data_IF_544483038581
#
_entry.id   IF_544483038581
#
_cell.length_a   1.000
_cell.length_b   1.000
_cell.length_c   1.000
_cell.angle_alpha   90.00
_cell.angle_beta   90.00
_cell.angle_gamma   90.00
#
_symmetry.space_group_name_H-M   'P 1'
#
loop_
_entity.id
_entity.type
_entity.pdbx_description
1 polymer ?
#
# COMPACT_ATOMS: atom_id res chain seq x y z
N UNK A 1 9.70 -30.02 -2.57
CA UNK A 1 8.94 -28.34 -2.96
C UNK A 1 8.74 -28.76 -4.20
N UNK A 2 7.28 -28.20 -5.04
CA UNK A 2 6.76 -28.48 -6.43
C UNK A 2 7.69 -27.90 -7.08
N UNK A 3 7.59 -28.13 -8.55
CA UNK A 3 8.32 -27.40 -8.89
C UNK A 3 7.83 -25.52 -9.87
N UNK A 4 6.25 -25.49 -9.47
CA UNK A 4 6.21 -24.59 -9.89
C UNK A 4 6.33 -23.24 -8.51
N UNK A 5 6.51 -23.88 -6.97
CA UNK A 5 6.70 -22.91 -6.67
C UNK A 5 8.44 -22.61 -6.28
N UNK A 6 9.56 -23.84 -6.56
CA UNK A 6 10.51 -23.22 -6.74
C UNK A 6 11.11 -22.13 -7.98
N UNK A 7 9.91 -22.47 -9.39
CA UNK A 7 10.31 -21.34 -10.85
C UNK A 7 9.33 -20.04 -9.59
N UNK A 8 8.26 -19.89 -8.92
CA UNK A 8 7.79 -18.82 -8.30
C UNK A 8 9.37 -18.25 -7.44
N UNK A 9 9.82 -18.98 -6.84
CA UNK A 9 10.56 -18.52 -5.78
C UNK A 9 11.94 -17.70 -6.46
N UNK A 10 12.52 -18.66 -7.69
CA UNK A 10 13.35 -17.91 -9.03
C UNK A 10 13.14 -16.57 -9.43
N UNK A 11 11.73 -16.25 -9.69
CA UNK A 11 11.02 -15.34 -10.64
C UNK A 11 10.72 -14.15 -9.20
N UNK A 12 10.86 -14.39 -7.84
CA UNK A 12 10.65 -13.20 -6.99
C UNK A 12 11.68 -13.00 -6.73
N UNK A 13 13.18 -13.71 -6.89
CA UNK A 13 14.36 -13.35 -6.42
C UNK A 13 15.09 -12.29 -7.81
N UNK A 14 14.46 -13.10 -8.44
CA UNK A 14 15.36 -11.69 -9.93
C UNK A 14 14.58 -10.43 -9.95
N UNK A 15 13.40 -9.92 -9.03
CA UNK A 15 12.96 -8.91 -8.82
C UNK A 15 13.89 -8.10 -7.77
N UNK A 16 14.84 -8.76 -7.02
CA UNK A 16 15.43 -7.86 -5.81
C UNK A 16 16.16 -6.90 -6.53
N UNK A 17 16.37 -5.90 -6.07
CA UNK A 17 16.95 -4.82 -6.40
C UNK A 17 16.46 -3.88 -8.06
N UNK A 18 15.45 -4.21 -8.55
CA UNK A 18 14.99 -3.52 -9.55
C UNK A 18 14.23 -1.98 -9.28
N UNK A 19 14.43 -1.05 -10.10
CA UNK A 19 14.07 -0.12 -10.03
C UNK A 19 12.45 -0.35 -9.73
N UNK A 20 11.62 0.74 -8.88
CA UNK A 20 10.35 0.54 -8.17
C UNK A 20 9.99 1.40 -9.16
N UNK A 21 8.40 1.09 -9.55
CA UNK A 21 7.63 1.38 -10.78
C UNK A 21 6.96 2.12 -10.18
N UNK A 22 5.83 2.86 -11.01
CA UNK A 22 4.96 3.44 -9.84
C UNK A 22 3.41 3.02 -10.53
N UNK A 23 2.50 2.72 -9.62
CA UNK A 23 1.13 2.53 -9.97
C UNK A 23 -0.36 3.79 -10.62
N UNK A 24 -1.17 3.43 -10.84
CA UNK A 24 -2.03 4.32 -11.32
C UNK A 24 -2.86 5.09 -9.78
N UNK A 25 -2.44 6.69 -10.15
CA UNK A 25 -3.23 7.79 -9.34
C UNK A 25 -4.58 6.98 -8.85
N UNK A 26 -4.86 7.47 -7.45
CA UNK A 26 -6.27 6.89 -6.73
C UNK A 26 -6.82 8.22 -5.87
N UNK A 27 -7.67 8.84 -6.25
CA UNK A 27 -8.36 9.64 -5.79
C UNK A 27 -8.66 8.98 -4.22
N UNK A 28 -8.01 10.19 -2.88
CA UNK A 28 -8.82 9.91 -1.94
C UNK A 28 -9.70 10.40 -1.54
N UNK A 29 -11.13 10.18 -1.68
CA UNK A 29 -12.32 11.40 -1.56
C UNK A 29 -12.38 11.39 0.03
N UNK A 30 -13.20 12.32 0.39
CA UNK A 30 -13.72 12.49 1.62
C UNK A 30 -14.45 11.28 2.41
N UNK A 31 -15.42 11.04 1.46
CA UNK A 31 -16.44 10.04 1.21
C UNK A 31 -15.49 8.48 2.01
N UNK A 32 -14.89 8.42 1.08
CA UNK A 32 -13.66 7.27 1.44
C UNK A 32 -13.17 7.25 2.61
N UNK A 33 -12.78 8.80 3.43
CA UNK A 33 -12.24 8.55 4.78
C UNK A 33 -13.15 8.74 5.67
N UNK A 34 -15.18 9.44 5.08
CA UNK A 34 -15.70 8.81 6.23
C UNK A 34 -16.08 7.77 6.61
N UNK A 35 -16.10 6.90 5.41
CA UNK A 35 -16.24 5.08 5.61
C UNK A 35 -15.42 4.66 6.60
N UNK A 36 -14.34 4.75 6.20
CA UNK A 36 -12.91 4.33 6.97
C UNK A 36 -12.95 5.02 8.27
N UNK A 37 -13.59 5.74 8.85
CA UNK A 37 -13.59 6.81 10.00
C UNK A 37 -14.60 5.50 10.88
N UNK A 38 -15.96 5.44 10.01
CA UNK A 38 -17.10 4.26 10.41
C UNK A 38 -16.42 3.05 10.46
N UNK A 39 -15.70 2.47 9.82
CA UNK A 39 -15.38 1.20 10.04
C UNK A 39 -14.55 0.67 11.25
N UNK A 40 -13.60 1.77 11.77
CA UNK A 40 -12.59 1.57 12.35
C UNK A 40 -12.94 2.24 14.02
N UNK A 41 -14.05 2.94 14.08
CA UNK A 41 -14.65 3.64 14.90
C UNK A 41 -13.40 4.75 15.36
N UNK A 42 -12.51 5.59 14.24
CA UNK A 42 -11.91 6.40 14.27
C UNK A 42 -12.68 7.64 13.65
N UNK A 43 -13.17 8.42 14.46
CA UNK A 43 -13.59 9.57 14.26
C UNK A 43 -13.51 10.65 14.55
N UNK A 44 -11.97 11.10 14.78
CA UNK A 44 -11.04 12.43 15.45
C UNK A 44 -11.61 13.66 13.93
N UNK A 45 -12.10 14.52 14.62
CA UNK A 45 -12.27 15.51 13.92
C UNK A 45 -11.66 16.23 12.63
N UNK A 46 -10.28 15.82 12.63
CA UNK A 46 -8.51 16.36 11.50
C UNK A 46 -9.40 15.35 10.26
N UNK A 47 -9.97 14.65 10.68
CA UNK A 47 -10.31 13.62 9.13
C UNK A 47 -12.09 13.61 8.67
N UNK A 48 -12.95 13.87 9.62
CA UNK A 48 -14.14 14.08 9.81
C UNK A 48 -14.92 15.53 9.48
N UNK A 49 -14.28 16.67 10.33
CA UNK A 49 -15.11 17.45 10.00
C UNK A 49 -13.66 18.79 9.08
N UNK A 50 -14.21 19.10 8.14
CA UNK A 50 -13.49 20.02 7.21
C UNK A 50 -13.75 21.63 8.02
N UNK A 51 -14.71 21.85 9.03
CA UNK A 51 -14.43 22.91 9.36
C UNK A 51 -13.73 23.58 10.57
N UNK A 52 -13.32 22.77 11.40
CA UNK A 52 -12.91 22.40 12.43
C UNK A 52 -11.25 21.91 11.90
N UNK A 53 -11.10 21.47 10.56
CA UNK A 53 -9.72 20.40 10.16
C UNK A 53 -9.53 22.03 9.68
N UNK A 54 -9.90 23.04 9.10
CA UNK A 54 -9.54 23.89 8.62
C UNK A 54 -8.69 25.16 9.26
N UNK A 55 -9.16 24.95 10.75
CA UNK A 55 -8.52 25.86 11.56
C UNK A 55 -6.94 24.95 12.56
N UNK A 56 -6.85 23.73 11.71
CA UNK A 56 -5.35 22.93 12.02
C UNK A 56 -4.77 23.75 11.36
N UNK A 57 -3.11 23.39 11.30
CA UNK A 57 -1.66 23.74 10.88
C UNK A 57 -2.43 23.00 8.99
N UNK A 58 -3.24 21.58 8.98
CA UNK A 58 -3.38 21.18 7.86
C UNK A 58 -4.40 21.67 6.84
N UNK A 59 -4.98 22.77 7.56
CA UNK A 59 -5.49 23.59 6.70
C UNK A 59 -7.28 22.96 6.19
N UNK A 60 -7.11 21.96 6.01
CA UNK A 60 -8.69 20.73 6.08
C UNK A 60 -8.09 19.61 6.76
N UNK A 61 -9.77 18.50 6.25
CA UNK A 61 -9.17 17.59 6.75
C UNK A 61 -8.35 16.38 5.87
N UNK A 62 -8.02 15.67 6.54
CA UNK A 62 -6.63 14.76 6.22
C UNK A 62 -7.21 12.81 6.46
N UNK A 63 -6.71 12.13 5.20
CA UNK A 63 -6.87 10.94 5.80
C UNK A 63 -6.17 10.05 6.55
N UNK A 64 -7.05 9.28 7.34
CA UNK A 64 -5.87 8.40 8.18
C UNK A 64 -4.86 8.00 7.99
N UNK A 65 -3.92 7.42 8.64
CA UNK A 65 -2.74 7.00 8.05
C UNK A 65 -2.83 5.42 8.15
N UNK A 66 -3.53 4.91 8.72
CA UNK A 66 -3.86 3.76 8.59
C UNK A 66 -5.05 3.35 7.43
N UNK A 67 -5.75 4.49 6.80
CA UNK A 67 -6.36 4.19 5.52
C UNK A 67 -5.56 4.45 4.18
N UNK A 68 -4.32 5.44 4.34
CA UNK A 68 -3.24 4.71 2.83
C UNK A 68 -2.54 3.99 3.17
N UNK A 69 -2.10 3.68 4.54
CA UNK A 69 -1.26 2.03 4.30
C UNK A 69 -2.21 0.95 4.15
N UNK A 70 -3.38 0.87 4.43
CA UNK A 70 -4.57 -0.23 3.73
C UNK A 70 -4.90 -0.36 2.64
N UNK A 71 -4.37 0.81 1.58
CA UNK A 71 -5.04 1.33 0.25
C UNK A 71 -3.82 0.72 -0.26
N UNK A 72 -2.33 0.00 0.46
CA UNK A 72 -1.34 -0.22 -0.34
C UNK A 72 -1.72 -1.70 -0.97
N UNK A 73 -2.15 -2.37 -0.53
CA UNK A 73 -2.90 -3.41 -0.98
C UNK A 73 -3.40 -2.94 -2.53
N UNK A 74 -4.51 -2.08 -2.46
CA UNK A 74 -5.31 -2.08 -3.64
C UNK A 74 -4.00 -1.20 -4.41
N UNK A 75 -3.53 -0.56 -4.04
CA UNK A 75 -2.48 0.22 -5.17
C UNK A 75 -1.80 -0.06 -5.76
N UNK A 76 -1.13 -1.15 -4.90
CA UNK A 76 0.35 -2.27 -5.80
C UNK A 76 -0.79 -3.21 -6.63
N UNK A 77 -1.80 -3.52 -6.79
CA UNK A 77 -2.18 -4.27 -7.95
C UNK A 77 -2.00 -3.49 -9.17
N UNK A 78 -2.12 -2.18 -9.04
CA UNK A 78 -1.91 -1.37 -10.29
C UNK A 78 -0.38 -0.67 -10.85
N UNK A 79 0.14 -1.42 -10.10
CA UNK A 79 1.85 -1.60 -10.52
C UNK A 79 1.96 -2.17 -11.84
N UNK A 80 2.72 -2.05 -12.53
CA UNK A 80 2.89 -2.83 -13.85
C UNK A 80 3.71 -3.93 -13.55
N UNK A 81 3.44 -5.32 -13.81
CA UNK A 81 4.24 -6.51 -13.66
C UNK A 81 4.98 -6.88 -14.69
N UNK A 82 5.82 -7.04 -15.25
CA UNK A 82 5.99 -7.66 -16.49
C UNK A 82 6.75 -8.88 -16.10
N UNK A 83 6.14 -9.71 -15.21
CA UNK A 83 6.06 -11.27 -15.48
C UNK A 83 4.66 -11.66 -15.25
N UNK A 84 4.65 -12.46 -15.75
CA UNK A 84 3.03 -13.77 -15.98
C UNK A 84 2.94 -14.06 -14.90
N UNK A 85 1.53 -13.68 -14.55
CA UNK A 85 1.27 -14.51 -13.23
C UNK A 85 1.26 -15.62 -12.32
N UNK A 86 2.51 -15.88 -11.64
CA UNK A 86 2.97 -16.82 -11.08
C UNK A 86 2.54 -18.12 -10.58
N UNK A 87 2.56 -18.84 -11.94
CA UNK A 87 2.36 -20.19 -11.26
C UNK A 87 2.47 -20.73 -9.99
N UNK A 88 1.62 -21.51 -9.81
CA UNK A 88 1.50 -22.58 -8.46
C UNK A 88 1.47 -21.38 -7.16
N UNK A 89 1.51 -20.20 -6.88
CA UNK A 89 0.82 -19.17 -6.11
C UNK A 89 -0.59 -19.47 -6.00
N UNK A 90 -1.32 -20.02 -4.72
CA UNK A 90 -2.48 -19.63 -4.90
C UNK A 90 -2.86 -18.33 -4.05
N UNK A 91 -2.55 -17.83 -3.39
CA UNK A 91 -3.13 -16.45 -2.54
C UNK A 91 -1.82 -15.51 -2.03
N UNK A 92 -1.46 -14.45 -2.09
CA UNK A 92 -0.91 -13.53 -1.31
C UNK A 92 -1.39 -13.31 0.13
N UNK A 93 -0.55 -12.98 1.01
CA UNK A 93 -1.38 -12.58 2.55
C UNK A 93 -0.56 -11.81 3.27
N UNK A 94 -1.00 -11.00 3.91
CA UNK A 94 0.07 -10.23 4.58
C UNK A 94 0.41 -10.88 5.63
N UNK A 95 1.62 -10.56 5.76
CA UNK A 95 2.20 -11.61 6.74
C UNK A 95 2.63 -10.58 8.57
N UNK A 96 3.02 -9.43 7.76
CA UNK A 96 3.53 -7.98 8.73
C UNK A 96 4.02 -6.79 8.05
N UNK A 97 4.49 -6.04 9.14
CA UNK A 97 5.38 -4.95 8.43
C UNK A 97 6.36 -4.37 9.75
N UNK A 98 7.47 -4.46 9.16
CA UNK A 98 8.88 -4.26 9.84
C UNK A 98 9.42 -2.91 10.36
N UNK A 99 8.57 -1.70 9.23
CA UNK A 99 8.46 -0.86 9.59
C UNK A 99 7.35 0.07 8.54
N UNK A 100 6.84 1.31 9.48
CA UNK A 100 5.86 2.04 8.96
C UNK A 100 5.85 3.87 9.28
N UNK A 101 5.89 4.41 8.57
CA UNK A 101 6.12 5.95 8.71
C UNK A 101 4.87 7.00 7.55
N UNK A 102 4.67 7.42 8.73
CA UNK A 102 3.13 8.32 7.84
C UNK A 102 4.05 9.79 8.11
N UNK A 103 4.92 9.95 6.48
CA UNK A 103 5.88 11.55 6.69
C UNK A 103 5.10 12.50 6.48
N UNK A 104 3.77 12.38 5.43
CA UNK A 104 3.25 13.71 5.47
C UNK A 104 2.06 13.59 5.57
N UNK A 105 0.89 14.12 5.56
CA UNK A 105 -0.13 14.13 5.98
C UNK A 105 -0.79 13.98 4.32
N UNK A 106 -1.99 13.31 4.24
CA UNK A 106 -2.62 13.35 2.87
C UNK A 106 -4.15 13.70 2.89
N UNK A 107 -4.12 15.33 2.51
CA UNK A 107 -5.48 15.89 2.38
C UNK A 107 -6.60 15.23 1.52
N UNK A 108 -7.70 15.05 2.37
CA UNK A 108 -9.11 14.75 1.51
C UNK A 108 -8.95 14.98 0.13
N UNK A 109 -9.24 14.23 -0.75
CA UNK A 109 -9.61 15.15 -2.34
C UNK A 109 -7.92 14.80 -2.78
N UNK A 110 -6.80 14.62 -2.49
CA UNK A 110 -5.54 14.11 -2.63
C UNK A 110 -5.73 13.13 -3.89
N UNK A 111 -4.57 13.13 -5.00
CA UNK A 111 -4.15 11.50 -5.64
C UNK A 111 -3.41 10.82 -4.85
N UNK A 112 -3.41 9.69 -4.59
CA UNK A 112 -2.31 8.86 -3.89
C UNK A 112 -1.99 7.11 -5.21
N UNK A 113 -0.90 7.28 -4.97
CA UNK A 113 -0.23 5.96 -6.08
C UNK A 113 0.83 5.19 -4.91
N UNK A 114 1.34 4.16 -5.53
CA UNK A 114 1.96 3.26 -4.82
C UNK A 114 3.66 3.26 -5.25
N UNK A 115 4.36 2.76 -5.13
CA UNK A 115 5.44 2.40 -5.48
C UNK A 115 5.97 1.08 -4.76
N UNK A 116 6.59 -0.45 -5.46
CA UNK A 116 6.69 -1.27 -4.51
C UNK A 116 8.38 -1.57 -5.23
N UNK A 117 9.34 -2.40 -4.35
CA UNK A 117 10.49 -3.01 -4.95
C UNK A 117 10.94 -3.74 -3.92
N UNK A 118 11.34 -4.86 -4.31
CA UNK A 118 11.92 -6.19 -3.65
C UNK A 118 12.57 -5.69 -2.91
N UNK A 119 12.78 -6.49 -1.74
CA UNK A 119 14.37 -6.17 -1.04
C UNK A 119 14.39 -7.37 -0.64
N UNK A 120 13.79 -8.67 -0.40
CA UNK A 120 14.14 -9.51 0.11
C UNK A 120 13.22 -10.71 0.03
N UNK A 121 13.83 -12.21 -0.25
CA UNK A 121 12.45 -13.62 -1.08
C UNK A 121 13.38 -14.83 -0.32
N UNK A 122 12.72 -15.25 0.43
CA UNK A 122 12.94 -16.28 1.62
C UNK A 122 11.88 -16.78 1.42
N UNK A 123 12.87 -18.39 1.04
CA UNK A 123 11.44 -19.69 0.82
C UNK A 123 11.36 -20.38 2.22
N UNK A 124 10.41 -20.54 3.11
CA UNK A 124 9.86 -20.98 3.92
C UNK A 124 9.37 -22.14 4.08
N UNK A 125 9.37 -23.69 4.01
CA UNK A 125 8.33 -24.88 4.00
C UNK A 125 7.89 -24.33 2.32
N UNK A 126 6.26 -24.62 2.08
CA UNK A 126 5.83 -24.63 1.20
C UNK A 126 5.26 -22.70 0.78
N UNK A 127 5.80 -22.13 1.49
CA UNK A 127 5.60 -20.41 1.64
C UNK A 127 6.61 -19.72 0.84
N UNK A 128 6.37 -18.76 0.50
CA UNK A 128 7.55 -17.64 0.43
C UNK A 128 7.03 -16.51 0.66
N UNK A 129 8.66 -15.91 1.62
CA UNK A 129 8.25 -14.63 2.40
C UNK A 129 9.09 -13.62 1.58
N UNK A 130 8.14 -12.64 1.29
CA UNK A 130 8.69 -11.56 0.48
C UNK A 130 8.64 -10.30 1.29
N UNK A 131 9.35 -9.79 1.13
CA UNK A 131 9.64 -8.28 1.81
C UNK A 131 10.43 -6.98 0.82
N UNK A 132 8.85 -5.99 0.84
CA UNK A 132 8.98 -5.03 -0.06
C UNK A 132 9.13 -3.60 0.74
N UNK A 133 9.80 -2.99 0.22
CA UNK A 133 9.85 -1.35 0.57
C UNK A 133 8.39 -0.70 0.21
N UNK A 134 7.85 -0.07 0.25
CA UNK A 134 6.33 0.45 -0.66
C UNK A 134 6.37 1.43 0.30
N UNK A 135 6.12 2.49 -0.99
CA UNK A 135 5.83 4.07 -0.71
C UNK A 135 4.64 4.53 -1.13
N UNK A 136 3.58 5.35 -0.59
CA UNK A 136 2.39 6.09 -0.88
C UNK A 136 3.29 7.56 -1.54
N UNK A 137 2.95 7.96 -2.47
CA UNK A 137 3.14 8.80 -3.41
C UNK A 137 1.78 9.66 -3.26
N UNK A 138 1.91 11.53 -2.64
CA UNK A 138 0.85 12.11 -2.97
C UNK A 138 0.74 12.88 -3.88
N UNK A 139 -0.29 13.47 -5.13
CA UNK A 139 -0.30 14.49 -5.78
C UNK A 139 -1.46 15.38 -5.09
N UNK A 140 -0.93 16.50 -4.83
CA UNK A 140 -1.99 17.59 -4.11
C UNK A 140 -2.08 18.55 -5.24
#
# INVERSE_FOLDING_TARGET
>A
MSENAQKAYESMQSSIGLDPVAGDWFELTQERINDFADTTLDHQFIHIDPERAAQTPFGGTVAHGFLTLSMLVHLSTTIPVDTPRLEGVLMGVNYGLNKVRFINPVPAGSRIRATSQTIDVVLKGNAIDMTRLMLSLIHI
#
